data_IF_377444678397
#
_entry.id   IF_377444678397
#
_cell.length_a   1.000
_cell.length_b   1.000
_cell.length_c   1.000
_cell.angle_alpha   90.00
_cell.angle_beta   90.00
_cell.angle_gamma   90.00
#
_symmetry.space_group_name_H-M   'P 1'
#
loop_
_entity.id
_entity.type
_entity.pdbx_description
1 polymer ?
#
# COMPACT_ATOMS: atom_id res chain seq x y z
N UNK A 1 -4.10 -10.97 1.96
CA UNK A 1 -3.08 -10.91 1.37
C UNK A 1 -2.43 -11.94 1.54
N UNK A 2 -1.57 -12.39 2.77
CA UNK A 2 -1.09 -13.81 2.84
C UNK A 2 -0.08 -13.93 2.59
N UNK A 3 0.82 -12.84 1.62
CA UNK A 3 1.70 -13.05 1.53
C UNK A 3 3.18 -12.37 2.71
N UNK A 4 4.28 -13.15 2.54
CA UNK A 4 5.13 -12.43 3.31
C UNK A 4 5.80 -11.12 2.63
N UNK A 5 5.86 -11.12 1.67
CA UNK A 5 6.30 -10.19 0.70
C UNK A 5 5.95 -9.08 0.70
N UNK A 6 6.48 -7.82 1.36
CA UNK A 6 5.43 -6.79 0.85
C UNK A 6 6.37 -5.59 0.61
N UNK A 7 5.84 -4.83 -0.25
CA UNK A 7 6.68 -3.64 -1.26
C UNK A 7 5.91 -2.81 -1.10
N UNK A 8 6.45 -1.70 -0.28
CA UNK A 8 5.73 0.23 -0.05
C UNK A 8 6.69 0.49 -1.48
N UNK A 9 5.48 1.44 -2.09
CA UNK A 9 5.54 2.69 -3.05
C UNK A 9 6.35 3.59 -2.17
N UNK A 10 7.68 4.18 -2.76
CA UNK A 10 8.23 5.30 -2.35
C UNK A 10 6.95 6.51 -1.89
N UNK A 11 5.85 6.66 -3.03
CA UNK A 11 5.16 7.43 -2.04
C UNK A 11 3.99 7.46 -0.91
N UNK A 12 3.99 6.17 -0.64
CA UNK A 12 3.33 5.98 0.49
C UNK A 12 4.43 6.26 1.86
N UNK A 13 5.50 5.63 1.68
CA UNK A 13 6.71 6.56 2.39
C UNK A 13 6.48 8.09 2.84
N UNK A 14 6.67 8.56 1.67
CA UNK A 14 6.53 9.89 1.92
C UNK A 14 5.74 10.28 2.63
N UNK A 15 4.13 10.20 2.26
CA UNK A 15 2.93 10.48 3.00
C UNK A 15 2.87 10.26 4.69
N UNK A 16 3.43 9.01 4.73
CA UNK A 16 3.58 8.72 6.16
C UNK A 16 4.62 9.46 6.81
N UNK A 17 5.92 9.97 6.46
CA UNK A 17 6.92 11.16 6.83
C UNK A 17 6.38 12.69 6.51
N UNK A 18 5.67 12.56 5.88
CA UNK A 18 5.33 14.19 5.74
C UNK A 18 4.68 14.99 6.45
N UNK A 19 4.41 14.62 7.96
CA UNK A 19 4.58 15.16 9.23
C UNK A 19 5.40 15.59 10.15
N UNK A 20 6.58 14.66 9.32
CA UNK A 20 7.95 14.41 10.66
C UNK A 20 7.44 12.58 11.37
N UNK A 21 8.38 12.77 12.28
CA UNK A 21 8.67 11.77 13.32
C UNK A 21 7.69 11.43 14.41
N UNK A 22 7.24 12.88 14.58
CA UNK A 22 6.19 13.09 15.89
C UNK A 22 4.81 12.96 15.76
N UNK A 23 4.43 13.15 14.86
CA UNK A 23 2.68 13.90 14.30
C UNK A 23 2.36 12.67 12.91
N UNK A 24 2.89 11.10 13.08
CA UNK A 24 2.42 10.67 12.10
C UNK A 24 0.85 10.76 11.22
N UNK A 25 0.32 11.04 10.20
CA UNK A 25 -0.74 10.64 10.05
C UNK A 25 -1.79 9.76 10.79
N UNK A 26 -2.71 10.22 11.18
CA UNK A 26 -3.63 8.91 12.08
C UNK A 26 -4.57 7.90 11.39
N UNK A 27 -4.72 8.37 9.67
CA UNK A 27 -5.37 7.64 9.33
C UNK A 27 -4.68 7.80 7.47
N UNK A 28 -4.66 6.63 6.73
CA UNK A 28 -4.10 6.84 5.58
C UNK A 28 -4.68 5.67 4.92
N UNK A 29 -5.19 6.43 3.49
CA UNK A 29 -5.94 5.11 2.30
C UNK A 29 -4.76 5.04 1.46
N UNK A 30 -4.47 3.24 1.55
CA UNK A 30 -4.00 2.53 0.43
C UNK A 30 -4.58 1.95 -0.26
N UNK A 31 -4.02 1.55 -1.22
CA UNK A 31 -4.57 0.70 -1.93
C UNK A 31 -3.50 -0.64 -2.24
N UNK A 32 -3.84 -1.70 -2.13
CA UNK A 32 -3.34 -3.60 -1.64
C UNK A 32 -3.32 -4.26 -3.20
N UNK A 33 -2.67 -4.78 -3.88
CA UNK A 33 -2.39 -4.84 -4.99
C UNK A 33 -1.63 -6.11 -5.08
N UNK A 34 -2.08 -7.20 -5.54
CA UNK A 34 -1.20 -8.69 -5.20
C UNK A 34 -0.87 -9.37 -6.29
N UNK A 35 0.94 -8.96 -6.63
CA UNK A 35 1.08 -9.12 -8.22
C UNK A 35 1.97 -10.69 -8.38
N UNK A 36 2.50 -11.05 -9.14
CA UNK A 36 2.74 -12.15 -9.13
C UNK A 36 4.11 -11.74 -9.63
N UNK A 37 4.75 -12.31 -8.74
CA UNK A 37 6.62 -12.42 -8.87
C UNK A 37 7.27 -12.98 -10.29
N UNK A 38 7.90 -11.98 -10.93
CA UNK A 38 8.47 -12.26 -12.17
C UNK A 38 9.93 -12.96 -11.77
N UNK A 39 10.67 -12.59 -10.95
CA UNK A 39 12.44 -13.19 -10.09
C UNK A 39 12.36 -14.70 -10.48
N UNK A 40 12.86 -15.09 -10.50
CA UNK A 40 13.42 -16.74 -10.96
C UNK A 40 14.02 -17.17 -9.79
N UNK A 41 14.50 -16.16 -8.47
CA UNK A 41 15.07 -16.74 -7.51
C UNK A 41 13.75 -16.38 -6.30
N UNK A 42 12.84 -15.56 -6.48
CA UNK A 42 12.00 -15.30 -5.53
C UNK A 42 11.18 -16.81 -4.65
N UNK A 43 11.75 -16.37 -3.45
CA UNK A 43 10.77 -17.26 -2.48
C UNK A 43 9.61 -17.86 -2.23
N UNK A 44 8.68 -16.58 -2.59
CA UNK A 44 7.32 -16.44 -2.98
C UNK A 44 7.04 -16.35 -4.44
N UNK A 45 6.09 -16.47 -5.02
CA UNK A 45 5.58 -16.39 -5.91
C UNK A 45 4.70 -15.09 -6.00
N UNK A 46 3.95 -14.37 -5.20
CA UNK A 46 3.12 -13.51 -5.13
C UNK A 46 3.82 -12.28 -4.22
N UNK A 47 3.74 -11.10 -4.08
CA UNK A 47 4.41 -9.90 -3.89
C UNK A 47 3.15 -9.21 -3.27
N UNK A 48 2.74 -8.59 -2.09
CA UNK A 48 1.97 -7.41 -2.08
C UNK A 48 2.42 -6.06 -2.14
N UNK A 49 2.20 -5.43 -2.84
CA UNK A 49 2.49 -3.93 -3.42
C UNK A 49 1.78 -2.98 -2.75
N UNK A 50 2.20 -2.33 -2.25
CA UNK A 50 1.06 -1.21 -1.46
C UNK A 50 1.26 0.51 -2.25
N UNK A 51 0.23 1.05 -2.42
CA UNK A 51 0.60 2.16 -2.68
C UNK A 51 -0.49 3.12 -2.25
N UNK A 52 -0.14 4.62 -2.04
CA UNK A 52 -1.17 5.37 -1.51
C UNK A 52 -1.73 5.95 -2.30
N UNK A 53 -3.38 6.06 -2.05
CA UNK A 53 -4.45 6.78 -2.61
C UNK A 53 -4.60 8.14 -1.79
N UNK A 54 -4.22 9.53 -2.92
CA UNK A 54 -4.54 10.40 -1.66
C UNK A 54 -6.02 10.75 -1.96
N UNK A 55 -6.92 11.11 -0.42
CA UNK A 55 -8.01 11.37 -0.78
C UNK A 55 -7.98 12.67 0.45
N UNK A 56 -9.13 13.54 -0.07
CA UNK A 56 -9.70 14.76 0.29
C UNK A 56 -10.48 14.36 2.15
N UNK A 57 -10.76 13.23 2.53
CA UNK A 57 -11.57 12.93 3.20
C UNK A 57 -11.46 11.69 3.49
N UNK A 58 -11.25 11.37 4.64
CA UNK A 58 -11.18 9.52 5.42
C UNK A 58 -12.94 9.12 5.98
N UNK A 59 -14.18 10.25 6.05
CA UNK A 59 -15.10 9.69 6.50
C UNK A 59 -15.75 9.20 5.12
N UNK A 60 -16.26 8.29 6.04
CA UNK A 60 -17.34 7.39 4.78
C UNK A 60 -16.46 6.31 3.78
N UNK A 61 -15.37 6.43 3.99
CA UNK A 61 -14.71 5.22 3.20
C UNK A 61 -14.51 4.01 4.22
N UNK A 62 -15.04 2.98 3.06
CA UNK A 62 -15.14 1.79 3.79
C UNK A 62 -13.89 0.83 2.99
N UNK A 63 -13.97 -0.44 3.17
CA UNK A 63 -12.57 -1.10 2.59
C UNK A 63 -13.54 -1.62 0.96
N UNK A 64 -13.02 -1.28 -0.28
CA UNK A 64 -13.79 -1.92 -1.13
C UNK A 64 -12.52 -2.58 -2.11
N UNK A 65 -13.15 -3.85 -3.13
CA UNK A 65 -12.50 -4.30 -4.06
C UNK A 65 -12.11 -3.13 -5.03
N UNK A 66 -10.90 -2.99 -5.85
CA UNK A 66 -10.74 -2.30 -6.96
C UNK A 66 -10.39 -3.25 -7.84
N UNK A 67 -10.97 -3.01 -8.93
CA UNK A 67 -10.85 -3.42 -10.11
C UNK A 67 -9.57 -3.25 -10.96
N UNK A 68 -8.87 -4.22 -11.49
CA UNK A 68 -7.60 -3.98 -12.30
C UNK A 68 -8.26 -3.65 -13.73
N UNK A 69 -8.09 -2.45 -13.90
CA UNK A 69 -8.20 -2.34 -15.25
C UNK A 69 -6.96 -2.10 -16.12
#
# INVERSE_FOLDING_TARGET
MGTSDVRLDPKLNQAVWAQGIKSVPHRLRVKLERKRNDDENAKEKLYTYVSHVPVLSFKGLETKIVDAE
#
